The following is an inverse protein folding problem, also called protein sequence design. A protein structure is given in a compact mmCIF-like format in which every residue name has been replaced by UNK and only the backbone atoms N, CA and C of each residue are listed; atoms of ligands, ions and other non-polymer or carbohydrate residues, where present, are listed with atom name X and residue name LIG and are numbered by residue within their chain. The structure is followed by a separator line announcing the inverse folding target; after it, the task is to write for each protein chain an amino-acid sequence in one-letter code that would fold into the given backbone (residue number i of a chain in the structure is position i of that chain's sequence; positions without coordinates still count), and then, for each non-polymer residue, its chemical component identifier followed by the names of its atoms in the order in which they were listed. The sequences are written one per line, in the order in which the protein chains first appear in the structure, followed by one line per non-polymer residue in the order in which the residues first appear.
data_IF_328633222640
#
_entry.id   IF_328633222640
#
_cell.length_a   1.000
_cell.length_b   1.000
_cell.length_c   1.000
_cell.angle_alpha   90.00
_cell.angle_beta   90.00
_cell.angle_gamma   90.00
#
_symmetry.space_group_name_H-M   'P 1'
#
loop_
_entity.id
_entity.type
_entity.pdbx_description
1 polymer ?
#
# COMPACT_ATOMS: atom_id res chain seq x y z
N UNK A 1 -5.38 -7.65 9.29
CA UNK A 1 -4.98 -7.19 8.21
C UNK A 1 -6.41 -7.43 7.44
N UNK A 2 -6.87 -6.36 6.21
CA UNK A 2 -7.73 -6.19 6.15
C UNK A 2 -7.50 -7.18 4.37
N UNK A 3 -8.45 -7.75 4.05
CA UNK A 3 -8.10 -8.61 3.07
C UNK A 3 -7.97 -8.12 1.49
N UNK A 4 -6.99 -8.65 1.06
CA UNK A 4 -5.87 -8.15 -0.07
C UNK A 4 -7.20 -8.38 -0.80
N UNK A 5 -7.92 -9.14 -1.20
CA UNK A 5 -8.93 -9.53 -2.07
C UNK A 5 -10.70 -8.35 -1.97
N UNK A 6 -10.15 -7.39 -0.99
CA UNK A 6 -10.87 -6.55 -0.64
C UNK A 6 -10.13 -5.26 -1.29
N UNK A 7 -9.11 -5.14 -1.39
CA UNK A 7 -8.53 -3.80 -1.46
C UNK A 7 -8.29 -4.02 -2.97
N UNK A 8 -8.40 -5.43 -3.87
CA UNK A 8 -7.97 -5.40 -5.14
C UNK A 8 -9.01 -5.37 -6.11
N UNK A 9 -8.91 -4.75 -7.06
CA UNK A 9 -10.30 -4.49 -8.01
C UNK A 9 -10.35 -5.28 -9.02
N UNK A 10 -9.19 -6.06 -8.81
CA UNK A 10 -9.32 -7.37 -10.03
C UNK A 10 -8.75 -8.95 -9.40
N UNK A 11 -9.57 -9.64 -10.53
CA UNK A 11 -9.68 -10.98 -9.66
C UNK A 11 -8.29 -11.64 -9.78
N UNK A 12 -7.69 -11.91 -8.20
CA UNK A 12 -6.44 -12.46 -8.04
C UNK A 12 -7.05 -14.29 -8.22
N UNK A 13 -6.14 -14.53 -8.43
CA UNK A 13 -5.90 -16.28 -8.07
C UNK A 13 -4.95 -16.13 -6.38
N UNK A 14 -4.92 -17.86 -6.03
CA UNK A 14 -4.66 -18.13 -4.94
C UNK A 14 -2.84 -17.38 -5.18
N UNK A 15 -2.50 -17.76 -6.37
CA UNK A 15 -1.21 -17.81 -6.42
C UNK A 15 -0.74 -16.29 -6.74
N UNK A 16 -1.43 -15.61 -7.42
CA UNK A 16 -1.30 -13.98 -7.48
C UNK A 16 -1.19 -13.32 -5.94
N UNK A 17 -2.46 -13.66 -4.94
CA UNK A 17 -2.45 -13.46 -3.45
C UNK A 17 -1.19 -13.27 -2.41
N UNK A 18 -0.84 -15.06 -2.82
CA UNK A 18 0.44 -15.17 -2.21
C UNK A 18 2.08 -14.77 -3.01
N UNK A 19 1.45 -14.37 -3.70
CA UNK A 19 2.56 -13.28 -4.13
C UNK A 19 2.98 -12.23 -3.91
N UNK A 20 1.48 -11.27 -3.91
CA UNK A 20 1.28 -9.84 -3.40
C UNK A 20 1.54 -10.05 -2.30
N UNK A 21 1.19 -10.65 -1.42
CA UNK A 21 1.09 -11.16 0.20
C UNK A 21 2.81 -10.96 0.50
N UNK A 22 3.07 -11.63 0.08
CA UNK A 22 5.17 -12.23 0.29
C UNK A 22 5.71 -10.86 -0.16
N UNK A 23 5.33 -10.13 -1.37
CA UNK A 23 5.87 -8.38 -1.54
C UNK A 23 5.53 -7.81 -0.59
N UNK A 24 4.65 -7.56 0.01
CA UNK A 24 3.76 -6.40 0.93
C UNK A 24 4.31 -6.69 1.96
N UNK A 25 4.26 -8.02 2.46
CA UNK A 25 5.08 -8.24 3.76
C UNK A 25 6.41 -7.58 3.79
N UNK A 26 7.01 -7.86 2.91
CA UNK A 26 9.22 -7.55 2.61
C UNK A 26 8.57 -5.88 2.68
N UNK A 27 7.96 -5.29 2.00
CA UNK A 27 8.40 -3.98 2.16
C UNK A 27 7.64 -3.22 2.94
N UNK A 28 6.46 -4.11 3.50
CA UNK A 28 6.66 -3.18 5.25
C UNK A 28 7.32 -3.55 6.21
N UNK A 29 8.14 -4.59 6.48
CA UNK A 29 9.20 -4.99 6.90
C UNK A 29 10.70 -3.41 7.14
N UNK A 30 10.40 -3.59 5.33
CA UNK A 30 11.60 -2.77 5.29
C UNK A 30 11.46 -1.50 5.71
N UNK A 31 9.83 -0.80 5.49
CA UNK A 31 9.97 0.68 5.56
C UNK A 31 9.21 0.87 7.11
N UNK A 32 9.54 -0.64 8.10
CA UNK A 32 9.04 -0.30 9.33
C UNK A 32 7.19 -0.38 9.27
N UNK A 33 6.43 -0.39 8.72
CA UNK A 33 4.88 -0.02 8.78
C UNK A 33 3.87 -1.22 8.70
N UNK A 34 2.91 -0.90 10.10
CA UNK A 34 2.17 -2.51 10.35
C UNK A 34 1.27 -2.07 9.15
N UNK A 35 0.36 -3.43 8.75
CA UNK A 35 -0.07 -3.51 7.91
C UNK A 35 -1.59 -2.93 7.75
N UNK A 36 -2.12 -3.32 8.84
CA UNK A 36 -3.27 -2.32 9.21
C UNK A 36 -3.61 -0.98 9.64
N UNK A 37 -2.14 -0.05 9.47
CA UNK A 37 -2.48 1.19 9.68
C UNK A 37 -2.52 1.82 7.91
N UNK A 38 -3.37 2.70 7.94
CA UNK A 38 -3.73 3.96 6.80
C UNK A 38 -2.68 3.84 5.80
N UNK A 39 -1.01 3.87 5.91
CA UNK A 39 0.26 4.11 5.25
C UNK A 39 0.13 2.58 4.71
N UNK A 40 -0.08 1.59 5.61
CA UNK A 40 -0.02 0.04 4.86
C UNK A 40 -1.16 -0.65 3.93
N UNK A 41 -2.71 0.31 4.40
CA UNK A 41 -3.26 -0.24 3.80
C UNK A 41 -2.94 0.62 2.00
N UNK A 42 -2.27 1.87 2.09
CA UNK A 42 -2.50 2.45 0.65
C UNK A 42 -0.77 1.80 -0.12
N UNK A 43 -0.42 0.96 0.43
CA UNK A 43 1.02 0.59 -0.01
C UNK A 43 0.37 -0.57 -0.79
N UNK A 44 -0.29 -1.51 -0.15
CA UNK A 44 -1.25 -2.77 -0.60
C UNK A 44 -2.12 -2.26 -1.75
N UNK A 45 -2.50 -1.17 -1.60
CA UNK A 45 -3.37 -1.10 -2.82
C UNK A 45 -2.86 -0.46 -3.93
N UNK A 46 -1.66 0.00 -3.53
CA UNK A 46 -0.67 1.09 -5.17
C UNK A 46 -0.35 -0.82 -5.47
N UNK A 47 0.58 -1.77 -4.87
CA UNK A 47 1.10 -2.85 -5.00
C UNK A 47 -0.17 -3.82 -6.34
N UNK A 48 -1.36 -4.03 -5.31
CA UNK A 48 -2.39 -4.36 -6.32
C UNK A 48 -2.38 -3.65 -7.84
N UNK A 49 -2.63 -2.59 -7.61
CA UNK A 49 -3.20 -1.55 -8.52
C UNK A 49 -1.82 -1.93 -9.55
N UNK A 50 -0.36 -1.76 -9.75
CA UNK A 50 0.56 -2.49 -10.68
C UNK A 50 0.76 -3.42 -11.09
N UNK A 51 0.35 -4.76 -9.80
CA UNK A 51 -0.04 -5.72 -10.02
C UNK A 51 -1.44 -5.94 -11.39
N UNK A 52 -2.25 -5.56 -11.06
CA UNK A 52 -3.38 -4.90 -12.23
C UNK A 52 -2.87 -4.17 -13.53
N UNK A 53 -1.93 -3.95 -13.53
CA UNK A 53 -1.53 -3.10 -15.06
C UNK A 53 0.00 -3.59 -15.46
N UNK A 54 -0.19 -5.07 -14.78
CA UNK A 54 0.81 -6.00 -15.88
C UNK A 54 2.31 -6.07 -14.87
N UNK A 55 2.72 -5.36 -13.74
CA UNK A 55 3.89 -5.35 -13.03
C UNK A 55 3.75 -6.86 -11.89
N UNK A 56 4.20 -7.85 -12.66
CA UNK A 56 3.78 -9.79 -12.17
C UNK A 56 5.12 -10.22 -11.85
N UNK A 57 6.12 -9.43 -12.42
CA UNK A 57 7.68 -9.59 -12.00
C UNK A 57 7.84 -9.02 -10.08
N UNK A 58 8.06 -9.86 -9.63
CA UNK A 58 7.91 -9.80 -7.81
C UNK A 58 9.38 -8.61 -7.71
N UNK A 59 10.49 -8.73 -8.53
CA UNK A 59 11.48 -8.11 -8.17
C UNK A 59 11.12 -6.08 -8.35
N UNK A 60 10.25 -6.24 -9.55
CA UNK A 60 9.63 -4.91 -10.08
C UNK A 60 8.89 -4.60 -8.77
N UNK A 61 7.65 -5.81 -8.46
CA UNK A 61 6.97 -5.35 -7.28
C UNK A 61 7.47 -4.86 -6.26
N UNK A 62 8.35 -5.76 -5.53
CA UNK A 62 9.26 -4.70 -4.78
C UNK A 62 9.76 -3.48 -4.53
N UNK A 63 10.61 -3.68 -6.14
CA UNK A 63 10.87 -2.01 -6.44
C UNK A 63 10.08 -1.17 -6.05
N UNK A 64 8.56 -1.16 -7.22
CA UNK A 64 7.49 -0.68 -6.79
C UNK A 64 7.33 0.17 -5.26
N UNK A 65 6.87 -1.32 -4.64
CA UNK A 65 6.23 -0.71 -3.37
C UNK A 65 7.27 0.02 -2.32
N UNK A 66 8.46 -0.43 -2.12
CA UNK A 66 9.73 0.21 -1.72
C UNK A 66 9.64 2.08 -2.16
N UNK A 67 9.32 1.90 -3.30
CA UNK A 67 9.26 4.01 -3.69
C UNK A 67 8.15 4.72 -2.89
N UNK A 68 6.76 3.39 -2.93
CA UNK A 68 5.72 3.78 -2.52
C UNK A 68 5.59 4.01 -1.19
N UNK A 69 6.40 3.28 -0.09
CA UNK A 69 6.94 3.27 0.89
C UNK A 69 7.56 4.57 1.35
N UNK A 70 8.50 4.29 0.97
CA UNK A 70 9.44 5.49 1.11
C UNK A 70 8.12 7.01 0.41
N UNK A 71 7.60 7.10 -0.06
CA UNK A 71 6.86 8.40 0.15
C UNK A 71 5.62 8.22 1.09
N UNK A 72 5.24 7.52 1.39
CA UNK A 72 4.45 7.20 3.03
C UNK A 72 5.07 7.66 4.32
N UNK A 73 6.56 7.03 4.44
CA UNK A 73 7.42 7.42 5.42
C UNK A 73 7.90 9.05 5.37
N UNK A 74 7.73 9.28 4.20
CA UNK A 74 7.86 10.84 4.26
C UNK A 74 6.72 12.04 3.99
N UNK A 75 5.59 11.41 3.97
CA UNK A 75 4.51 11.88 4.08
C UNK A 75 4.52 13.02 5.09
N UNK A 76 4.63 14.51 5.30
CA UNK A 76 4.41 14.64 6.56
C UNK A 76 2.88 14.39 7.00
N UNK A 77 2.52 13.88 8.39
CA UNK A 77 1.28 13.41 8.88
C UNK A 77 0.18 14.85 8.34
N UNK A 78 -1.00 13.99 7.51
CA UNK A 78 -1.94 14.99 7.09
C UNK A 78 -2.23 15.86 7.98
N UNK A 79 -2.01 17.06 8.21
CA UNK A 79 -2.30 17.72 9.45
C UNK A 79 -4.19 17.85 9.31
N UNK A 80 -3.81 17.63 10.66
CA UNK A 80 -5.95 17.48 10.92
C UNK A 80 -6.39 18.32 9.75
N UNK A 81 -7.50 17.65 8.81
CA UNK A 81 -7.93 18.31 7.73
C UNK A 81 -9.47 19.13 9.01
N UNK A 82 -9.27 18.83 10.17
CA UNK A 82 -10.18 19.59 11.06
C UNK A 82 -9.63 21.23 11.70
N UNK A 83 -8.59 21.72 11.24
CA UNK A 83 -8.15 22.83 11.53
C UNK A 83 -8.52 24.07 10.49
N UNK A 84 -8.76 23.29 9.60
CA UNK A 84 -9.12 24.84 8.46
C UNK A 84 -10.35 24.71 8.75
N UNK A 85 -11.69 24.27 8.95
CA UNK A 85 -12.77 24.53 9.07
C UNK A 85 -13.43 25.24 10.18
N UNK A 86 -12.00 25.62 11.13
CA UNK A 86 -12.54 26.65 12.45
C UNK A 86 -12.46 28.27 12.37
N UNK A 87 -11.68 28.52 10.91
CA UNK A 87 -11.32 29.63 10.80
C UNK A 87 -12.73 30.41 9.55
N UNK A 88 -13.54 29.80 9.60
CA UNK A 88 -14.51 30.33 8.86
C UNK A 88 -15.63 30.54 9.78
N UNK A 89 -16.02 30.12 11.12
CA UNK A 89 -16.99 30.90 11.57
C UNK A 89 -16.89 31.90 12.79
#
# INVERSE_FOLDING_TARGET
MENLRQLSAWPLTSADLSKVENVLDAVLADAQIEGDTKPGQRIARSILSAYALGVTDSHDLLTYGRVIAKAETHRPDSVDFEAARSVLN
#
